data_IF_400207716385
#
_entry.id   IF_400207716385
#
_cell.length_a   1.000
_cell.length_b   1.000
_cell.length_c   1.000
_cell.angle_alpha   90.00
_cell.angle_beta   90.00
_cell.angle_gamma   90.00
#
_symmetry.space_group_name_H-M   'P 1'
#
loop_
_entity.id
_entity.type
_entity.pdbx_description
1 polymer ?
#
# COMPACT_ATOMS: atom_id res chain seq x y z
N UNK A 1 -4.91 60.03 54.62
CA UNK A 1 -3.47 59.26 54.50
C UNK A 1 -3.33 58.02 54.61
N UNK A 2 -2.69 57.44 52.97
CA UNK A 2 -2.68 55.63 53.11
C UNK A 2 -3.66 55.71 52.24
N UNK A 3 -3.69 55.10 50.79
CA UNK A 3 -2.65 54.44 49.85
C UNK A 3 -2.54 52.75 50.33
N UNK A 4 -3.94 52.20 49.68
CA UNK A 4 -2.88 50.78 48.87
C UNK A 4 -3.29 50.44 47.52
N UNK A 5 -2.65 50.57 46.58
CA UNK A 5 -2.96 49.89 44.93
C UNK A 5 -2.97 48.32 45.12
N UNK A 6 -3.73 47.51 44.38
CA UNK A 6 -3.72 46.26 44.37
C UNK A 6 -2.64 45.77 42.97
N UNK A 7 -1.71 45.03 42.91
CA UNK A 7 -1.08 44.37 41.82
C UNK A 7 -1.99 43.20 41.29
N UNK A 8 -2.40 43.65 39.80
CA UNK A 8 -3.32 42.84 38.56
C UNK A 8 -2.16 42.76 37.79
N UNK A 9 -1.34 41.37 37.52
CA UNK A 9 -0.27 41.46 36.65
C UNK A 9 -0.07 39.28 36.54
N UNK A 10 -0.74 38.65 36.01
CA UNK A 10 -0.21 37.45 35.88
C UNK A 10 -1.20 36.61 35.35
N UNK A 11 -1.81 36.66 34.09
CA UNK A 11 -2.26 35.36 34.35
C UNK A 11 -2.89 35.62 32.61
N UNK A 12 -1.97 35.46 31.75
CA UNK A 12 -2.14 35.57 30.13
C UNK A 12 -1.00 34.66 29.91
N UNK A 13 -0.38 33.86 30.06
CA UNK A 13 0.40 33.05 28.98
C UNK A 13 0.69 31.70 29.43
N UNK A 14 -0.41 31.02 29.17
CA UNK A 14 -0.33 29.14 28.87
C UNK A 14 -1.36 28.57 28.10
N UNK A 15 -2.12 29.32 26.77
CA UNK A 15 -3.22 29.25 26.12
C UNK A 15 -2.81 28.55 25.07
N UNK A 16 -1.29 29.03 24.19
CA UNK A 16 -0.60 29.05 22.78
C UNK A 16 -0.14 28.01 22.64
N UNK A 17 0.72 27.09 23.59
CA UNK A 17 1.00 26.30 22.95
C UNK A 17 0.55 24.73 23.30
N UNK A 18 -0.66 24.79 23.06
CA UNK A 18 -1.17 23.12 22.75
C UNK A 18 -1.99 23.37 21.09
N UNK A 19 -2.32 24.31 20.66
CA UNK A 19 -3.01 24.01 19.30
C UNK A 19 -1.90 23.66 18.19
N UNK A 20 -0.81 24.11 18.36
CA UNK A 20 0.71 23.29 17.36
C UNK A 20 1.06 22.06 17.79
N UNK A 21 0.45 21.25 18.17
CA UNK A 21 1.33 19.96 18.32
C UNK A 21 0.12 18.76 17.19
N UNK A 22 -1.21 19.55 16.80
CA UNK A 22 -2.16 18.89 16.49
C UNK A 22 -2.09 18.94 14.93
N UNK A 23 -1.48 19.95 13.83
CA UNK A 23 -1.82 20.27 13.11
C UNK A 23 -0.09 19.72 12.16
N UNK A 24 0.82 19.16 12.63
CA UNK A 24 2.09 18.63 12.24
C UNK A 24 2.11 17.30 10.60
N UNK A 25 0.91 16.63 10.90
CA UNK A 25 1.03 15.82 10.26
C UNK A 25 0.09 15.77 8.67
N UNK A 26 -0.15 17.54 8.66
CA UNK A 26 -0.56 17.52 7.67
C UNK A 26 0.36 18.78 6.59
N UNK A 27 1.66 18.53 7.07
CA UNK A 27 2.62 19.23 6.34
C UNK A 27 3.59 17.59 6.10
N UNK A 28 4.26 17.61 4.43
CA UNK A 28 5.07 16.64 4.00
C UNK A 28 6.12 17.45 4.51
N UNK A 29 7.53 16.21 4.66
CA UNK A 29 8.65 16.52 5.04
C UNK A 29 9.89 16.69 3.94
N UNK A 30 9.11 16.84 2.69
CA UNK A 30 9.39 16.90 1.22
C UNK A 30 8.61 18.30 0.87
N UNK A 31 8.22 19.30 1.70
CA UNK A 31 7.39 20.02 0.51
C UNK A 31 5.76 20.35 0.51
N UNK A 32 5.33 21.52 0.82
CA UNK A 32 4.16 21.82 0.26
C UNK A 32 3.23 21.83 -1.16
N UNK A 33 4.32 21.75 -2.02
CA UNK A 33 4.12 21.18 -3.18
C UNK A 33 3.76 19.23 -3.57
N UNK A 34 4.07 18.62 -2.63
CA UNK A 34 4.52 17.36 -2.69
C UNK A 34 3.58 16.63 -2.81
N UNK A 35 3.27 15.76 -3.87
CA UNK A 35 1.93 15.03 -4.20
C UNK A 35 2.56 13.18 -4.73
N UNK A 36 3.57 12.77 -3.95
CA UNK A 36 4.28 11.75 -4.28
C UNK A 36 4.72 11.13 -2.79
N UNK A 37 4.39 11.66 -1.51
CA UNK A 37 5.30 11.48 -0.73
C UNK A 37 6.48 10.65 -0.36
N UNK A 38 6.43 9.35 0.08
CA UNK A 38 7.52 8.51 0.16
C UNK A 38 8.78 8.40 -0.83
N UNK A 39 7.89 8.15 -2.25
CA UNK A 39 8.15 7.85 -3.68
C UNK A 39 9.32 9.17 -3.80
N UNK A 40 9.66 9.97 -3.16
CA UNK A 40 10.66 10.51 -3.12
C UNK A 40 11.94 10.32 -2.47
N UNK A 41 12.03 9.14 -1.87
CA UNK A 41 13.13 8.20 -1.76
C UNK A 41 13.51 7.79 -2.45
N UNK A 42 13.11 7.40 -3.51
CA UNK A 42 13.59 6.39 -4.84
C UNK A 42 14.57 6.98 -5.61
N UNK A 43 15.93 7.29 -5.48
CA UNK A 43 16.84 8.07 -6.06
C UNK A 43 17.43 6.97 -6.67
N UNK A 44 18.25 7.30 -7.69
CA UNK A 44 19.21 6.89 -8.53
C UNK A 44 20.41 6.18 -7.77
N UNK A 45 20.74 6.53 -6.52
CA UNK A 45 21.52 5.74 -5.97
C UNK A 45 20.94 4.40 -5.02
N UNK A 46 19.49 4.23 -4.85
CA UNK A 46 18.56 3.36 -4.00
C UNK A 46 18.05 2.44 -5.27
N UNK A 47 17.93 2.95 -6.51
CA UNK A 47 18.13 1.77 -7.48
C UNK A 47 19.45 0.92 -8.17
N UNK A 48 20.63 1.73 -8.34
CA UNK A 48 21.69 0.95 -8.20
C UNK A 48 21.95 0.13 -7.56
N UNK A 49 21.84 0.79 -5.92
CA UNK A 49 22.08 -0.72 -4.90
C UNK A 49 21.10 -1.93 -4.95
N UNK A 50 19.66 -1.85 -5.33
CA UNK A 50 18.59 -2.17 -5.33
C UNK A 50 18.79 -3.85 -6.60
N UNK A 51 19.71 -2.85 -7.51
CA UNK A 51 19.94 -3.84 -8.89
C UNK A 51 21.33 -5.10 -8.17
N UNK A 52 22.30 -4.52 -7.35
CA UNK A 52 23.22 -5.54 -6.70
C UNK A 52 23.00 -6.50 -5.87
N UNK A 53 21.57 -6.64 -5.96
CA UNK A 53 20.67 -7.57 -5.31
C UNK A 53 20.48 -9.17 -6.19
N UNK A 54 20.18 -8.44 -7.15
CA UNK A 54 20.24 -9.36 -8.65
C UNK A 54 21.38 -10.50 -8.22
N UNK A 55 21.61 -11.85 -8.15
CA UNK A 55 22.17 -12.81 -8.10
C UNK A 55 22.24 -14.03 -8.91
N UNK A 56 21.03 -14.30 -9.16
CA UNK A 56 20.55 -15.54 -9.97
C UNK A 56 20.20 -15.04 -11.29
N UNK A 57 19.30 -13.86 -11.13
CA UNK A 57 18.27 -13.65 -12.38
C UNK A 57 16.95 -14.19 -12.70
N UNK A 58 16.50 -14.76 -11.44
CA UNK A 58 14.96 -15.57 -11.40
C UNK A 58 14.53 -14.38 -10.76
N UNK A 59 13.50 -14.34 -11.54
CA UNK A 59 11.89 -13.60 -11.93
C UNK A 59 10.88 -14.18 -10.92
N UNK A 60 10.42 -13.57 -10.36
CA UNK A 60 9.43 -13.81 -9.82
C UNK A 60 7.81 -12.40 -9.44
N UNK A 61 6.66 -13.31 -10.74
CA UNK A 61 5.49 -12.67 -10.47
C UNK A 61 5.12 -12.03 -9.20
N UNK A 62 4.48 -11.11 -8.52
CA UNK A 62 4.50 -10.79 -7.31
C UNK A 62 2.43 -10.75 -7.42
N UNK A 63 2.14 -10.56 -8.40
CA UNK A 63 0.05 -10.55 -9.12
C UNK A 63 -0.05 -11.66 -8.61
N UNK A 64 -1.96 -11.50 -7.83
CA UNK A 64 -2.46 -12.77 -8.09
C UNK A 64 -3.29 -12.40 -9.55
N UNK A 65 -4.01 -13.07 -10.43
CA UNK A 65 -4.49 -13.52 -11.68
C UNK A 65 -5.98 -12.47 -11.41
N UNK A 66 -6.44 -11.41 -12.31
CA UNK A 66 -7.79 -10.94 -11.83
C UNK A 66 -8.71 -11.85 -12.70
N UNK A 67 -9.94 -12.06 -11.87
CA UNK A 67 -10.91 -12.66 -12.32
C UNK A 67 -12.09 -12.03 -11.74
N UNK A 68 -13.22 -12.58 -12.40
CA UNK A 68 -14.66 -11.94 -11.60
C UNK A 68 -15.10 -12.71 -10.58
N UNK A 69 -14.36 -14.12 -10.01
CA UNK A 69 -14.41 -14.96 -8.97
C UNK A 69 -13.57 -14.52 -7.84
N UNK A 70 -12.85 -13.62 -7.90
CA UNK A 70 -11.35 -13.30 -6.62
C UNK A 70 -12.19 -12.42 -5.56
N UNK A 71 -12.21 -12.84 -4.47
CA UNK A 71 -13.54 -11.94 -3.33
C UNK A 71 -12.76 -10.89 -3.40
N UNK A 72 -13.35 -9.86 -3.08
CA UNK A 72 -13.24 -8.66 -2.68
C UNK A 72 -13.58 -7.70 -1.80
N UNK A 73 -13.30 -6.81 -1.30
CA UNK A 73 -13.78 -6.10 -0.34
C UNK A 73 -15.31 -5.32 -0.73
N UNK A 74 -16.26 -5.61 0.57
CA UNK A 74 -17.87 -5.48 0.32
C UNK A 74 -18.08 -5.64 -1.27
N UNK A 75 -18.70 -4.40 -1.96
CA UNK A 75 -19.60 -4.83 -3.42
C UNK A 75 -18.27 -4.19 -4.58
N UNK A 76 -16.79 -4.65 -4.19
CA UNK A 76 -16.48 -4.28 -5.58
C UNK A 76 -16.44 -5.73 -6.61
N UNK A 77 -16.30 -5.31 -7.78
CA UNK A 77 -15.85 -6.93 -8.56
C UNK A 77 -15.46 -6.20 -9.64
N UNK A 78 -15.24 -7.19 -10.56
CA UNK A 78 -14.37 -7.35 -11.87
C UNK A 78 -14.88 -8.12 -12.84
N UNK A 79 -15.35 -7.98 -14.32
CA UNK A 79 -15.31 -8.17 -14.91
C UNK A 79 -14.24 -8.18 -16.36
N UNK A 80 -14.33 -8.73 -17.29
CA UNK A 80 -14.27 -9.04 -18.57
C UNK A 80 -14.62 -9.51 -19.39
N UNK A 81 -14.67 -8.88 -20.41
CA UNK A 81 -15.71 -9.54 -21.90
C UNK A 81 -14.84 -9.34 -23.06
N UNK A 82 -14.72 -10.38 -23.63
CA UNK A 82 -14.14 -10.40 -24.91
C UNK A 82 -14.94 -10.28 -26.10
N UNK A 83 -14.51 -9.34 -27.15
CA UNK A 83 -15.32 -8.37 -28.22
C UNK A 83 -14.82 -8.61 -29.36
N UNK A 84 -15.20 -9.68 -30.20
CA UNK A 84 -14.76 -10.21 -31.50
C UNK A 84 -15.41 -9.46 -32.76
N UNK A 85 -15.02 -9.09 -33.82
CA UNK A 85 -15.89 -8.43 -35.20
C UNK A 85 -17.21 -9.56 -35.52
N UNK A 86 -18.30 -8.87 -35.31
CA UNK A 86 -19.46 -9.25 -36.02
C UNK A 86 -20.24 -9.52 -34.27
N UNK A 87 -20.15 -9.30 -33.11
CA UNK A 87 -20.83 -9.58 -32.33
C UNK A 87 -20.25 -11.24 -31.77
N UNK A 88 -18.79 -11.75 -32.01
CA UNK A 88 -18.69 -13.41 -31.55
C UNK A 88 -18.71 -13.96 -32.41
N UNK A 89 -19.46 -13.49 -33.91
CA UNK A 89 -20.34 -14.14 -35.04
C UNK A 89 -18.74 -15.20 -35.48
N UNK A 90 -17.50 -14.64 -35.67
CA UNK A 90 -16.33 -15.55 -36.21
C UNK A 90 -16.17 -14.73 -37.18
N UNK A 91 -16.50 -13.28 -37.62
CA UNK A 91 -16.47 -12.61 -39.03
C UNK A 91 -14.84 -12.83 -39.53
N UNK A 92 -14.47 -12.04 -40.23
CA UNK A 92 -12.91 -11.46 -40.32
C UNK A 92 -13.25 -10.28 -41.15
N UNK A 93 -12.23 -9.49 -41.35
CA UNK A 93 -11.79 -7.99 -41.96
C UNK A 93 -11.17 -8.18 -43.35
N UNK A 94 -11.68 -7.84 -44.16
CA UNK A 94 -10.49 -7.04 -45.31
C UNK A 94 -10.10 -8.63 -46.34
N UNK A 95 -9.71 -8.61 -46.89
CA UNK A 95 -9.58 -9.33 -48.31
C UNK A 95 -8.50 -10.34 -47.53
N UNK A 96 -7.68 -10.13 -46.57
CA UNK A 96 -6.48 -11.33 -45.78
C UNK A 96 -7.00 -11.61 -44.88
N UNK A 97 -8.67 -11.55 -44.57
CA UNK A 97 -9.05 -12.32 -44.00
C UNK A 97 -9.17 -12.05 -41.90
N UNK A 98 -8.68 -10.55 -41.70
CA UNK A 98 -7.78 -10.32 -40.24
C UNK A 98 -9.12 -10.52 -39.30
N UNK A 99 -8.89 -11.13 -38.36
CA UNK A 99 -9.30 -11.69 -37.14
C UNK A 99 -8.65 -10.97 -36.00
N UNK A 100 -9.51 -10.32 -34.60
CA UNK A 100 -8.75 -9.94 -33.61
C UNK A 100 -9.78 -10.46 -32.96
N UNK A 101 -9.18 -9.90 -31.20
CA UNK A 101 -10.16 -9.86 -30.07
C UNK A 101 -9.91 -8.36 -29.40
N UNK A 102 -10.83 -7.88 -28.89
CA UNK A 102 -10.75 -6.80 -27.85
C UNK A 102 -11.40 -6.85 -26.47
N UNK A 103 -10.79 -6.71 -25.24
CA UNK A 103 -10.97 -7.03 -24.23
C UNK A 103 -11.72 -5.73 -23.50
N UNK A 104 -12.83 -5.93 -23.34
CA UNK A 104 -13.62 -4.52 -22.45
C UNK A 104 -13.40 -4.90 -20.95
N UNK A 105 -13.21 -4.06 -20.02
CA UNK A 105 -12.97 -4.44 -18.87
C UNK A 105 -13.96 -3.14 -18.26
N UNK A 106 -14.81 -3.74 -16.94
CA UNK A 106 -15.33 -3.43 -16.39
C UNK A 106 -15.50 -3.74 -14.39
N UNK A 107 -15.07 -2.86 -14.32
CA UNK A 107 -14.40 -3.22 -12.34
C UNK A 107 -13.56 -2.05 -11.62
N UNK A 108 -13.66 -2.07 -10.35
CA UNK A 108 -12.56 -1.46 -9.31
C UNK A 108 -10.99 -1.90 -9.69
N UNK A 109 -10.52 -0.71 -9.30
CA UNK A 109 -9.26 -1.25 -10.26
C UNK A 109 -8.33 -1.65 -8.56
N UNK A 110 -9.10 -1.26 -7.37
CA UNK A 110 -9.23 -2.12 -5.64
C UNK A 110 -9.57 -3.72 -5.99
N UNK A 111 -9.58 -4.40 -6.87
CA UNK A 111 -9.71 -5.75 -6.93
C UNK A 111 -8.75 -6.49 -7.37
N UNK A 112 -7.72 -7.35 -6.89
CA UNK A 112 -7.10 -8.09 -6.56
C UNK A 112 -5.48 -7.25 -7.04
N UNK A 113 -4.45 -7.65 -7.15
CA UNK A 113 -3.18 -6.88 -6.36
C UNK A 113 -2.77 -5.35 -7.01
N UNK A 114 -2.81 -5.01 -5.79
CA UNK A 114 -3.31 -3.31 -6.70
C UNK A 114 -2.10 -2.33 -5.53
N UNK A 115 -1.83 -1.36 -6.01
CA UNK A 115 -1.14 0.04 -5.22
C UNK A 115 -2.42 0.96 -4.64
N UNK A 116 -2.03 1.19 -3.54
CA UNK A 116 -2.88 2.24 -2.72
C UNK A 116 -2.25 3.42 -2.76
N UNK A 117 -2.75 4.14 -3.35
CA UNK A 117 -1.81 5.29 -3.24
C UNK A 117 -2.48 6.52 -2.22
N UNK A 118 -1.32 7.68 -1.93
CA UNK A 118 -1.73 8.71 -0.72
C UNK A 118 -2.73 9.87 -0.94
N UNK A 119 -3.58 9.54 -1.89
CA UNK A 119 -4.63 9.81 -2.37
C UNK A 119 -6.16 9.27 -1.80
N UNK A 120 -5.91 7.94 -1.86
CA UNK A 120 -6.58 6.28 -1.27
C UNK A 120 -7.29 7.20 0.10
N UNK A 121 -6.62 7.55 1.00
CA UNK A 121 -7.09 7.21 2.38
C UNK A 121 -7.01 8.52 3.19
N UNK A 122 -8.02 9.14 4.17
CA UNK A 122 -7.39 10.32 5.09
C UNK A 122 -8.34 10.27 5.70
N UNK A 123 -8.07 11.01 6.73
CA UNK A 123 -8.43 11.19 7.99
C UNK A 123 -9.46 12.54 7.86
N UNK A 124 -10.99 12.40 8.49
CA UNK A 124 -11.73 13.51 8.07
C UNK A 124 -11.42 14.73 7.06
N UNK A 125 -11.79 13.86 6.16
CA UNK A 125 -11.55 14.11 4.49
C UNK A 125 -10.76 15.06 4.18
N UNK A 126 -9.04 15.18 5.09
CA UNK A 126 -7.87 15.31 4.60
C UNK A 126 -7.29 14.50 4.53
N UNK A 127 -6.57 14.29 3.47
CA UNK A 127 -5.79 13.65 2.77
C UNK A 127 -4.08 13.94 2.91
N UNK A 128 -3.09 13.40 2.35
CA UNK A 128 -1.78 13.69 2.17
C UNK A 128 -1.42 15.09 2.16
N UNK A 129 -0.05 15.62 3.08
CA UNK A 129 -0.06 16.93 2.70
C UNK A 129 -1.12 17.76 2.66
N UNK A 130 -1.60 17.93 3.96
CA UNK A 130 -3.16 18.64 4.05
C UNK A 130 -4.13 18.84 2.87
N UNK A 131 -4.54 18.07 1.97
CA UNK A 131 -5.06 18.18 0.59
C UNK A 131 -6.71 17.56 1.10
N UNK A 132 -7.54 19.02 0.84
CA UNK A 132 -9.22 18.27 1.93
C UNK A 132 -9.65 17.89 0.50
N UNK A 133 -10.71 16.90 0.51
CA UNK A 133 -11.53 16.42 -0.44
C UNK A 133 -11.85 17.09 -1.01
N UNK A 134 -12.76 18.27 -1.06
CA UNK A 134 -13.57 19.48 -1.34
C UNK A 134 -12.23 20.00 -2.47
N UNK A 135 -11.35 20.10 -2.43
CA UNK A 135 -10.60 20.88 -3.28
C UNK A 135 -9.84 20.18 -4.47
N UNK A 136 -10.11 18.71 -4.91
CA UNK A 136 -8.97 17.59 -5.79
C UNK A 136 -10.27 16.75 -5.74
N UNK A 137 -10.95 16.46 -5.09
CA UNK A 137 -11.97 14.96 -5.58
C UNK A 137 -12.97 15.44 -6.61
N UNK A 138 -13.07 14.87 -7.26
CA UNK A 138 -14.57 15.18 -8.47
C UNK A 138 -14.58 13.57 -9.22
N UNK A 139 -15.77 13.60 -9.32
CA UNK A 139 -16.56 12.64 -9.97
C UNK A 139 -15.96 11.72 -10.94
N UNK A 140 -14.84 12.77 -12.15
CA UNK A 140 -13.63 12.33 -13.17
C UNK A 140 -12.52 11.83 -12.86
N UNK A 141 -12.33 11.83 -11.40
CA UNK A 141 -11.22 11.58 -10.93
C UNK A 141 -10.16 12.58 -9.85
N UNK A 142 -9.50 12.26 -9.58
CA UNK A 142 -8.58 13.66 -8.04
C UNK A 142 -7.89 14.13 -9.03
N UNK A 143 -7.51 15.52 -8.84
CA UNK A 143 -6.80 16.41 -9.36
C UNK A 143 -5.74 16.86 -9.13
N UNK A 144 -5.10 16.40 -7.92
CA UNK A 144 -4.07 15.92 -6.99
C UNK A 144 -3.89 14.58 -6.39
N UNK A 145 -2.79 14.03 -5.82
CA UNK A 145 -2.25 13.06 -5.33
C UNK A 145 -2.47 11.96 -5.90
N UNK A 146 -2.76 11.75 -7.55
CA UNK A 146 -3.17 10.39 -8.32
C UNK A 146 -1.91 9.79 -8.42
N UNK A 147 -2.24 8.49 -9.02
CA UNK A 147 -1.49 7.03 -8.88
C UNK A 147 -0.19 7.44 -10.34
N UNK A 148 -0.61 8.23 -11.29
CA UNK A 148 -0.27 8.95 -12.16
C UNK A 148 1.20 9.47 -12.06
N UNK A 149 1.23 10.38 -10.87
CA UNK A 149 2.65 10.67 -10.43
C UNK A 149 3.52 10.35 -10.01
N UNK A 150 3.29 8.97 -9.79
CA UNK A 150 4.35 8.71 -9.07
C UNK A 150 5.26 7.90 -9.70
N UNK A 151 6.22 7.82 -9.44
CA UNK A 151 6.90 7.52 -10.52
C UNK A 151 7.66 6.09 -10.26
N UNK A 152 8.41 5.53 -11.53
CA UNK A 152 8.62 3.62 -11.36
C UNK A 152 8.74 2.84 -9.95
N UNK A 153 8.40 2.27 -9.29
CA UNK A 153 9.17 2.00 -7.90
C UNK A 153 10.42 1.20 -8.35
N UNK A 154 11.37 0.98 -8.12
CA UNK A 154 12.90 0.45 -8.72
C UNK A 154 13.62 0.42 -7.06
N UNK A 155 13.63 -0.52 -6.26
CA UNK A 155 14.29 -0.44 -5.16
C UNK A 155 14.16 -1.70 -4.65
N UNK A 156 15.09 -1.87 -3.09
CA UNK A 156 14.56 -3.27 -2.82
C UNK A 156 13.74 -2.94 -2.48
N UNK A 157 12.65 -4.52 -2.01
CA UNK A 157 12.19 -5.13 -1.39
C UNK A 157 12.49 -6.52 -0.55
N UNK A 158 11.82 -6.41 0.75
CA UNK A 158 12.07 -6.67 1.90
C UNK A 158 10.69 -7.96 2.01
N UNK A 159 10.72 -9.25 1.40
CA UNK A 159 9.81 -9.78 2.73
C UNK A 159 9.77 -11.06 3.66
N UNK A 160 9.14 -10.02 4.64
CA UNK A 160 9.03 -10.76 6.14
C UNK A 160 8.04 -11.82 5.92
N UNK A 161 8.99 -13.38 6.39
CA UNK A 161 8.47 -15.08 6.41
C UNK A 161 7.74 -14.99 7.93
N UNK A 162 5.70 -14.19 8.19
CA UNK A 162 5.02 -14.23 9.32
C UNK A 162 4.69 -15.70 9.24
N UNK A 163 4.61 -16.39 8.08
CA UNK A 163 4.35 -18.42 8.50
C UNK A 163 5.31 -18.75 9.16
N UNK A 164 6.22 -19.05 8.81
CA UNK A 164 7.68 -19.55 9.78
C UNK A 164 8.09 -18.75 10.85
N UNK A 165 7.64 -17.55 11.23
CA UNK A 165 7.77 -17.27 12.28
C UNK A 165 6.81 -17.70 13.48
N UNK A 166 5.27 -17.97 13.05
CA UNK A 166 4.32 -18.34 13.53
C UNK A 166 4.09 -19.52 13.91
N UNK A 167 5.24 -20.21 12.94
CA UNK A 167 4.89 -22.06 12.76
C UNK A 167 3.64 -21.90 11.96
N UNK A 168 2.99 -21.42 11.51
CA UNK A 168 1.48 -21.65 10.16
C UNK A 168 1.61 -21.71 9.16
N UNK A 169 1.12 -22.69 8.48
CA UNK A 169 0.67 -22.48 6.90
C UNK A 169 0.46 -21.46 6.60
N UNK A 170 -1.10 -21.21 7.48
CA UNK A 170 -1.92 -19.49 7.37
C UNK A 170 -1.50 -18.58 9.11
N UNK A 171 -1.23 -17.75 8.80
CA UNK A 171 -1.31 -16.80 10.15
C UNK A 171 -3.00 -16.74 10.21
N UNK A 172 -3.43 -17.10 11.51
CA UNK A 172 -4.51 -17.22 12.06
C UNK A 172 -5.20 -15.46 11.62
N UNK A 173 -6.45 -15.25 10.86
CA UNK A 173 -7.05 -13.67 11.36
C UNK A 173 -7.01 -12.94 12.15
N UNK A 174 -6.75 -11.79 12.61
CA UNK A 174 -7.16 -11.28 13.42
C UNK A 174 -5.94 -11.03 14.14
N UNK A 175 -4.83 -11.35 14.00
CA UNK A 175 -3.50 -11.80 14.72
C UNK A 175 -2.48 -10.17 14.19
N UNK A 176 -2.44 -9.77 15.17
CA UNK A 176 -1.54 -8.37 15.14
C UNK A 176 0.06 -8.66 15.14
N UNK A 177 0.84 -8.18 14.47
CA UNK A 177 2.17 -8.30 13.97
C UNK A 177 2.17 -7.04 14.80
N UNK A 178 3.45 -7.34 15.69
CA UNK A 178 4.03 -6.39 16.67
C UNK A 178 5.31 -5.82 16.27
N UNK A 179 5.50 -4.51 16.91
CA UNK A 179 6.98 -4.57 16.52
C UNK A 179 8.17 -5.28 16.72
N UNK A 180 7.93 -5.98 18.10
CA UNK A 180 9.20 -7.08 18.33
C UNK A 180 8.51 -8.43 17.42
N UNK A 181 7.99 -8.81 17.36
CA UNK A 181 7.70 -9.79 15.87
C UNK A 181 8.10 -9.80 14.54
N UNK A 182 7.61 -8.06 14.12
CA UNK A 182 8.80 -7.36 12.90
C UNK A 182 10.38 -7.35 13.14
N UNK A 183 10.65 -7.02 14.33
CA UNK A 183 12.34 -7.32 14.94
C UNK A 183 12.65 -9.01 14.96
N UNK A 184 11.57 -9.26 15.48
CA UNK A 184 12.23 -10.51 15.61
C UNK A 184 12.41 -12.04 14.13
N UNK A 185 11.61 -11.29 12.98
CA UNK A 185 11.33 -11.52 11.55
C UNK A 185 12.48 -11.42 11.14
N UNK A 186 12.90 -9.95 11.01
CA UNK A 186 14.25 -9.11 10.26
C UNK A 186 15.45 -9.89 10.76
N UNK A 187 15.50 -9.75 12.81
CA UNK A 187 16.77 -10.54 12.64
C UNK A 187 17.13 -12.25 12.33
N UNK A 188 15.95 -13.00 12.50
CA UNK A 188 15.91 -14.28 11.87
C UNK A 188 16.70 -14.49 11.10
N UNK A 189 15.93 -13.46 9.55
CA UNK A 189 16.44 -13.64 8.20
C UNK A 189 17.56 -12.52 8.30
N UNK A 190 18.01 -12.38 9.09
CA UNK A 190 19.78 -10.83 8.83
C UNK A 190 19.93 -10.06 8.09
N UNK A 191 17.76 -9.62 8.05
CA UNK A 191 17.60 -8.34 7.53
C UNK A 191 17.66 -7.07 8.06
N UNK A 192 18.22 -6.21 7.54
CA UNK A 192 18.44 -5.01 8.05
C UNK A 192 17.19 -3.98 7.34
N UNK A 193 16.55 -3.11 7.48
CA UNK A 193 15.81 -2.13 6.55
C UNK A 193 16.59 -1.10 6.48
N UNK A 194 16.30 -0.16 5.13
CA UNK A 194 17.19 0.63 4.57
C UNK A 194 15.85 1.88 4.14
N UNK A 195 16.14 2.95 4.07
CA UNK A 195 15.50 3.79 3.11
C UNK A 195 15.13 3.27 2.25
N UNK A 196 13.70 3.88 1.67
CA UNK A 196 13.45 3.64 0.11
C UNK A 196 13.22 1.84 0.56
N UNK A 197 13.01 0.78 1.42
CA UNK A 197 12.18 -0.02 1.10
C UNK A 197 11.15 -0.50 0.66
N UNK A 198 10.63 -1.56 -0.10
CA UNK A 198 9.89 -2.14 -0.19
C UNK A 198 9.55 -3.15 0.59
N UNK A 199 8.42 -2.98 2.08
CA UNK A 199 7.92 -4.19 3.19
C UNK A 199 7.24 -5.14 2.31
N UNK A 200 7.15 -6.71 2.46
CA UNK A 200 6.44 -7.45 2.21
C UNK A 200 6.14 -8.16 3.46
N UNK A 201 4.68 -8.72 4.11
CA UNK A 201 4.54 -9.42 4.81
C UNK A 201 3.89 -11.08 4.19
N UNK A 202 4.36 -11.98 4.31
CA UNK A 202 3.81 -13.69 4.12
C UNK A 202 3.56 -13.96 4.88
N UNK A 203 1.76 -14.22 4.78
CA UNK A 203 1.18 -14.41 5.81
C UNK A 203 0.79 -16.10 5.81
N UNK A 204 0.59 -16.09 4.45
CA UNK A 204 -0.06 -17.48 3.66
C UNK A 204 -2.03 -17.19 3.38
N UNK A 205 -1.66 -16.06 3.53
CA UNK A 205 -3.63 -15.71 3.57
C UNK A 205 -3.86 -15.66 2.34
N UNK A 206 -3.35 -15.65 1.07
CA UNK A 206 -4.05 -16.06 -0.38
C UNK A 206 -4.08 -17.58 -0.51
N UNK A 207 -3.35 -18.41 0.04
CA UNK A 207 -4.28 -19.73 0.12
C UNK A 207 -5.34 -20.18 0.60
N UNK A 208 -6.55 -18.76 1.04
CA UNK A 208 -7.99 -18.93 1.63
C UNK A 208 -8.85 -18.93 -0.13
N UNK A 209 -7.97 -18.10 -1.09
CA UNK A 209 -9.25 -17.94 -1.98
C UNK A 209 -9.27 -18.63 -2.99
N UNK A 210 -10.87 -18.90 -2.92
CA UNK A 210 -11.37 -20.46 -3.49
C UNK A 210 -11.34 -21.35 -2.96
N UNK A 211 -10.70 -21.13 -1.41
CA UNK A 211 -11.51 -22.18 -0.56
C UNK A 211 -12.07 -22.05 0.58
N UNK A 212 -11.90 -20.54 1.08
CA UNK A 212 -12.98 -20.21 1.94
C UNK A 212 -12.40 -18.41 2.03
N UNK A 213 -13.68 -17.88 0.80
CA UNK A 213 -13.50 -16.22 0.71
C UNK A 213 -14.33 -15.76 1.68
N UNK A 214 -14.89 -16.63 2.63
CA UNK A 214 -15.68 -15.91 3.67
C UNK A 214 -14.95 -15.34 4.69
N UNK A 215 -13.79 -16.33 5.25
CA UNK A 215 -12.49 -15.97 6.10
C UNK A 215 -11.97 -14.91 5.74
N UNK A 216 -11.22 -15.20 4.04
CA UNK A 216 -10.14 -14.41 3.11
C UNK A 216 -11.17 -12.80 3.89
N UNK A 217 -12.23 -12.39 3.63
CA UNK A 217 -12.96 -11.23 3.53
C UNK A 217 -13.53 -10.80 4.99
N UNK A 218 -13.46 -11.70 5.76
CA UNK A 218 -14.27 -11.26 7.53
C UNK A 218 -12.89 -10.87 8.21
N UNK A 219 -11.80 -11.31 8.23
CA UNK A 219 -10.51 -11.05 9.07
C UNK A 219 -9.19 -11.14 8.32
N UNK A 220 -8.08 -10.49 8.91
CA UNK A 220 -6.98 -10.83 8.30
C UNK A 220 -5.74 -10.59 9.35
N UNK A 221 -4.10 -11.19 9.45
CA UNK A 221 -3.60 -11.12 10.18
C UNK A 221 -3.10 -9.61 9.53
N UNK A 222 -2.25 -8.82 10.44
CA UNK A 222 -1.43 -7.92 9.59
C UNK A 222 -0.63 -7.08 10.73
N UNK A 223 -0.36 -5.91 10.31
CA UNK A 223 0.66 -5.48 11.17
C UNK A 223 -0.58 -4.43 12.37
N UNK A 224 0.22 -4.01 13.31
CA UNK A 224 -0.74 -2.92 14.14
C UNK A 224 -0.13 -1.64 14.33
N UNK A 225 -0.67 -0.55 14.78
CA UNK A 225 -0.21 0.62 14.59
C UNK A 225 0.98 1.07 14.92
N UNK A 226 1.68 0.51 16.54
CA UNK A 226 2.63 0.67 16.89
C UNK A 226 3.99 0.06 15.71
N UNK A 227 3.66 -0.90 14.93
CA UNK A 227 4.48 -1.70 14.15
C UNK A 227 4.60 -0.52 12.62
N UNK A 228 3.81 -0.19 12.60
CA UNK A 228 3.54 1.16 11.46
C UNK A 228 4.44 2.15 11.82
N UNK A 229 4.23 2.47 12.55
CA UNK A 229 5.07 3.94 13.16
C UNK A 229 6.60 3.31 13.21
N UNK A 230 6.44 2.43 13.56
CA UNK A 230 8.07 2.27 13.54
C UNK A 230 8.86 1.53 12.13
N UNK A 231 7.94 1.09 11.09
CA UNK A 231 8.59 0.76 9.95
C UNK A 231 8.57 1.99 8.96
N UNK A 232 7.78 3.45 9.13
CA UNK A 232 7.55 4.63 8.78
C UNK A 232 9.02 5.56 8.96
N UNK A 233 9.25 4.90 10.18
CA UNK A 233 10.71 5.79 11.16
C UNK A 233 11.72 5.37 10.57
N UNK A 234 11.87 3.79 9.60
CA UNK A 234 13.16 3.56 8.60
C UNK A 234 13.07 3.92 7.81
N UNK A 235 12.15 4.84 7.12
CA UNK A 235 12.01 5.45 5.84
C UNK A 235 12.01 4.35 4.57
N UNK A 236 10.60 3.43 4.92
CA UNK A 236 10.45 2.76 3.92
C UNK A 236 9.35 3.74 2.76
N UNK A 237 9.28 2.81 1.56
CA UNK A 237 8.19 3.70 0.87
C UNK A 237 6.74 2.95 0.23
N UNK A 238 6.76 1.78 0.72
CA UNK A 238 5.33 1.44 0.88
C UNK A 238 5.67 -0.07 2.23
N UNK A 239 4.51 -0.72 2.44
CA UNK A 239 4.23 -1.59 2.70
C UNK A 239 2.82 -2.40 1.92
N UNK A 240 3.17 -3.71 2.47
CA UNK A 240 2.27 -4.48 1.87
C UNK A 240 1.87 -5.85 2.18
N UNK A 241 1.75 -7.21 1.34
CA UNK A 241 1.73 -8.41 1.66
C UNK A 241 0.47 -8.79 1.00
N UNK A 242 0.05 -10.32 1.41
CA UNK A 242 -0.56 -11.59 1.15
C UNK A 242 -1.97 -11.26 1.45
N UNK A 243 -2.42 -10.34 2.12
CA UNK A 243 -3.68 -9.44 2.69
C UNK A 243 -4.23 -8.74 2.20
N UNK A 244 -5.66 -8.15 2.16
CA UNK A 244 -6.18 -7.30 1.58
C UNK A 244 -6.59 -6.15 1.90
N UNK A 245 -6.05 -5.62 3.14
CA UNK A 245 -5.49 -4.36 3.57
C UNK A 245 -4.31 -3.81 4.41
N UNK A 246 -3.62 -5.13 4.88
CA UNK A 246 -2.08 -5.27 5.08
C UNK A 246 -2.05 -4.68 6.29
N UNK A 247 -3.09 -4.75 7.28
CA UNK A 247 -3.19 -4.45 8.25
C UNK A 247 -4.09 -5.50 9.26
N UNK A 248 -3.90 -5.79 10.62
CA UNK A 248 -4.68 -6.56 11.27
C UNK A 248 -6.56 -6.27 11.00
N UNK A 249 -6.91 -7.09 10.85
CA UNK A 249 -8.14 -7.04 11.09
C UNK A 249 -9.55 -8.05 11.47
N UNK A 250 -10.70 -7.70 12.32
CA UNK A 250 -11.02 -6.07 12.70
C UNK A 250 -10.13 -5.91 13.30
N UNK A 251 -9.71 -4.24 13.93
CA UNK A 251 -8.55 -3.59 14.33
C UNK A 251 -8.84 -3.86 16.08
N UNK A 252 -7.97 -4.34 16.39
CA UNK A 252 -8.44 -4.08 18.40
C UNK A 252 -8.94 -2.97 18.86
N UNK A 253 -8.67 -2.44 18.25
CA UNK A 253 -9.37 -0.69 19.21
C UNK A 253 -10.40 -0.46 18.68
N UNK A 254 -11.19 -1.24 17.38
CA UNK A 254 -12.30 -0.75 16.67
C UNK A 254 -12.17 0.11 15.92
N UNK A 255 -10.98 0.77 15.44
CA UNK A 255 -10.62 1.81 14.78
C UNK A 255 -10.74 0.99 13.48
N UNK A 256 -11.73 1.87 11.91
CA UNK A 256 -11.48 1.25 10.78
C UNK A 256 -10.08 1.72 10.12
N UNK A 257 -9.06 0.56 9.65
CA UNK A 257 -7.84 0.54 9.14
C UNK A 257 -7.19 1.89 9.98
N UNK A 258 -6.91 2.28 10.78
CA UNK A 258 -5.92 2.91 11.38
C UNK A 258 -4.24 3.12 10.97
N UNK A 259 -4.03 1.62 10.54
CA UNK A 259 -2.95 2.15 9.70
C UNK A 259 -2.73 2.47 8.64
N UNK A 260 -3.10 2.13 7.77
CA UNK A 260 -3.59 3.06 6.69
C UNK A 260 -3.50 4.32 6.81
N UNK A 261 -4.28 4.98 7.06
CA UNK A 261 -4.66 6.16 7.83
C UNK A 261 -3.25 7.16 8.40
N UNK A 262 -2.70 6.00 8.90
CA UNK A 262 -1.56 6.40 9.28
C UNK A 262 -0.40 6.45 8.13
N UNK A 263 -0.38 5.46 7.50
CA UNK A 263 1.12 5.45 6.67
C UNK A 263 0.30 6.23 5.17
N UNK A 264 -0.63 5.85 4.47
CA UNK A 264 -1.25 7.01 3.46
C UNK A 264 -1.36 8.42 3.92
N UNK A 265 -2.22 8.94 4.83
CA UNK A 265 -2.51 10.25 4.76
C UNK A 265 -1.31 10.78 6.04
N UNK A 266 -0.37 10.43 6.76
CA UNK A 266 0.09 10.98 8.07
C UNK A 266 1.48 10.81 7.05
N UNK A 267 1.57 10.07 6.60
CA UNK A 267 3.76 9.60 6.47
C UNK A 267 3.46 9.48 4.74
N UNK A 268 2.11 9.59 3.75
CA UNK A 268 2.92 9.00 2.52
C UNK A 268 3.52 8.06 1.68
N UNK A 269 3.15 6.95 2.95
CA UNK A 269 3.57 5.76 2.22
C UNK A 269 2.07 4.73 1.31
N UNK A 270 2.73 4.08 0.79
CA UNK A 270 1.87 3.28 -0.36
C UNK A 270 1.40 2.05 0.21
N UNK A 271 0.28 1.57 -0.02
CA UNK A 271 0.04 0.57 0.20
C UNK A 271 -0.37 -0.37 -0.62
N UNK A 272 0.74 -1.52 -0.96
CA UNK A 272 0.72 -2.92 -1.71
C UNK A 272 -0.38 -3.99 -1.18
N UNK A 273 -1.52 -4.25 -1.73
CA UNK A 273 -2.32 -5.13 -1.78
C UNK A 273 -2.25 -6.56 -2.45
N UNK A 274 -2.64 -7.68 -1.66
CA UNK A 274 -2.51 -9.06 -2.22
C UNK A 274 -1.50 -9.48 -3.59
N UNK A 275 -0.32 -9.32 -2.56
CA UNK A 275 0.56 -9.58 -3.00
C UNK A 275 1.62 -10.93 -2.94
N UNK A 276 1.34 -11.62 -4.05
CA UNK A 276 1.96 -13.13 -4.03
C UNK A 276 3.52 -13.36 -3.97
N UNK A 277 3.69 -13.77 -2.46
CA UNK A 277 4.78 -13.61 -2.01
C UNK A 277 5.20 -15.38 -1.72
N UNK A 278 4.77 -15.97 -2.04
CA UNK A 278 5.20 -17.59 -1.81
C UNK A 278 6.26 -18.05 -2.30
N UNK A 279 6.01 -17.84 -3.18
CA UNK A 279 7.36 -17.96 -4.31
C UNK A 279 8.74 -17.36 -3.69
N UNK A 280 8.90 -16.45 -3.32
CA UNK A 280 9.61 -15.74 -2.36
C UNK A 280 10.31 -16.29 -1.54
N UNK A 281 9.55 -16.66 -0.94
CA UNK A 281 9.79 -17.52 0.87
C UNK A 281 10.01 -18.72 0.97
N UNK A 282 9.67 -19.77 -0.31
CA UNK A 282 9.60 -21.03 -0.75
C UNK A 282 10.92 -20.79 -1.03
N UNK A 283 11.59 -20.16 -1.99
CA UNK A 283 12.80 -19.86 -1.88
C UNK A 283 14.28 -19.48 -0.88
N UNK A 284 13.49 -18.76 -0.16
CA UNK A 284 14.04 -18.15 0.77
C UNK A 284 14.69 -16.79 0.09
N UNK A 285 14.36 -16.12 -0.92
CA UNK A 285 14.56 -14.82 -1.32
C UNK A 285 14.17 -13.84 -0.98
N UNK A 286 14.60 -13.63 0.03
CA UNK A 286 14.10 -12.70 1.33
C UNK A 286 14.38 -10.91 1.01
N UNK A 287 15.14 -10.96 0.01
CA UNK A 287 15.84 -9.44 -0.39
C UNK A 287 15.70 -9.94 -1.89
N UNK A 288 15.71 -8.43 -2.48
CA UNK A 288 15.20 -9.00 -3.87
C UNK A 288 15.36 -7.33 -4.69
N UNK A 289 15.90 -6.73 -5.74
CA UNK A 289 15.38 -6.00 -6.56
C UNK A 289 13.61 -6.10 -7.00
N UNK A 290 13.37 -5.39 -6.38
CA UNK A 290 11.29 -4.60 -6.15
C UNK A 290 11.37 -3.97 -7.43
N UNK A 291 10.48 -4.53 -8.63
CA UNK A 291 9.64 -3.29 -9.67
C UNK A 291 9.12 -3.06 -9.35
N UNK A 292 7.89 -1.90 -10.06
CA UNK A 292 6.64 -1.74 -10.42
C UNK A 292 6.96 -0.27 -10.86
N UNK A 293 6.12 -0.75 -12.71
CA UNK A 293 5.48 0.27 -13.51
C UNK A 293 4.15 -0.05 -13.51
N UNK A 294 3.34 1.15 -12.34
CA UNK A 294 2.09 0.90 -12.48
C UNK A 294 1.49 1.26 -14.07
N UNK A 295 0.28 1.05 -13.93
CA UNK A 295 -0.44 2.32 -15.14
C UNK A 295 -0.95 3.34 -14.62
N UNK A 296 -1.01 4.45 -15.83
CA UNK A 296 -1.32 5.77 -15.36
C UNK A 296 -2.60 6.43 -15.49
N UNK A 297 -2.99 5.42 -14.74
CA UNK A 297 -4.68 6.27 -14.74
C UNK A 297 -4.68 7.10 -14.52
N UNK A 298 -4.82 8.97 -15.21
CA UNK A 298 -5.36 10.00 -14.50
C UNK A 298 -6.27 10.24 -13.67
N UNK A 299 -5.47 10.89 -12.30
CA UNK A 299 -6.76 10.91 -11.22
C UNK A 299 -7.40 9.94 -10.66
N UNK A 300 -6.51 8.32 -11.11
CA UNK A 300 -6.90 7.16 -9.69
C UNK A 300 -5.93 7.26 -8.75
N UNK A 301 -7.10 6.84 -7.61
CA UNK A 301 -6.25 6.86 -6.57
C UNK A 301 -6.10 5.56 -5.86
N UNK A 302 -6.09 4.42 -6.59
CA UNK A 302 -5.57 2.98 -6.43
C UNK A 302 -5.41 2.16 -7.91
N UNK A 303 -4.45 1.11 -8.33
CA UNK A 303 -4.44 0.92 -9.96
C UNK A 303 -4.03 -0.65 -9.34
N UNK A 304 -4.27 -1.37 -10.56
CA UNK A 304 -4.07 -2.86 -10.54
C UNK A 304 -2.82 -2.82 -10.67
N UNK A 305 -1.84 -3.99 -10.29
CA UNK A 305 -0.73 -3.62 -10.39
C UNK A 305 0.10 -5.11 -11.21
N UNK A 306 0.94 -5.05 -11.58
CA UNK A 306 1.97 -6.56 -11.53
C UNK A 306 3.58 -6.57 -11.28
N UNK A 307 4.04 -6.11 -9.55
CA UNK A 307 4.85 -6.06 -9.64
C UNK A 307 6.43 -7.34 -9.83
N UNK A 308 7.30 -7.01 -9.91
CA UNK A 308 8.36 -8.31 -10.08
C UNK A 308 9.16 -8.20 -9.28
N UNK A 309 9.76 -9.43 -8.61
CA UNK A 309 10.99 -9.33 -8.09
C UNK A 309 11.71 -9.78 -8.86
N UNK A 310 12.85 -9.56 -8.51
CA UNK A 310 13.99 -10.23 -9.44
C UNK A 310 15.51 -10.42 -8.57
N UNK A 311 15.62 -11.92 -8.17
CA UNK A 311 17.03 -12.53 -7.35
C UNK A 311 18.02 -12.57 -7.71
#
# INVERSE_FOLDING_TARGET
MNYFKPLLLATALAATTQVALAADWQQSSYGHNDEIGAANLLTPEVVKQAVGLVKTGKTYPLAVPVSKDLPAFRHRSFHLYNIQPGEQAGQTLGKNKFSFNDELVNGWTGVGTQLNGIGHIGIDNVYYNGNKAADFVTVEGVTKLGVEKVPPMVTRGVVLDMTAYYGKAIVPGGTSFTVDDVKAVLKKQGITLRKGDVVLFNTGWLELIGKDNQQFLATEPGIDLPAAQWLADQGIVAFGGDTWASEVYPNPTGEEFPVNQFMLAKRGIYNLELIDTRALVRDKAYEFLFVLGQPLYKGSTQVNINPVAIH
#
